data_IF_675989071362
#
_entry.id   IF_675989071362
#
_cell.length_a   1.000
_cell.length_b   1.000
_cell.length_c   1.000
_cell.angle_alpha   90.00
_cell.angle_beta   90.00
_cell.angle_gamma   90.00
#
_symmetry.space_group_name_H-M   'P 1'
#
loop_
_entity.id
_entity.type
_entity.pdbx_description
1 polymer ?
#
# COMPACT_ATOMS: atom_id res chain seq x y z
N UNK A 1 -15.84 11.48 -2.84
CA UNK A 1 -15.08 10.34 -4.02
C UNK A 1 -15.00 8.71 -2.63
N UNK A 2 -15.92 7.64 -2.91
CA UNK A 2 -15.66 6.51 -2.24
C UNK A 2 -15.35 5.14 -3.18
N UNK A 3 -13.97 4.73 -2.66
CA UNK A 3 -13.70 3.85 -3.47
C UNK A 3 -13.14 2.60 -2.66
N UNK A 4 -13.08 1.31 -3.37
CA UNK A 4 -12.68 0.01 -3.12
C UNK A 4 -11.78 -0.58 -3.32
N UNK A 5 -11.00 -1.06 -2.57
CA UNK A 5 -9.60 -2.10 -3.33
C UNK A 5 -10.29 -3.63 -2.78
N UNK A 6 -10.09 -4.71 -3.17
CA UNK A 6 -10.26 -5.50 -2.84
C UNK A 6 -8.86 -6.59 -3.34
N UNK A 7 -7.82 -7.22 -2.31
CA UNK A 7 -6.89 -8.50 -3.69
C UNK A 7 -6.59 -9.27 -3.10
N UNK A 8 -5.30 -9.59 -3.62
CA UNK A 8 -4.27 -10.76 -2.73
C UNK A 8 -2.87 -10.49 -3.20
N UNK A 9 -2.49 -10.12 -2.04
CA UNK A 9 -0.73 -10.52 -2.19
C UNK A 9 0.18 -12.00 -1.44
N UNK A 10 1.44 -12.30 -2.39
CA UNK A 10 1.55 -13.50 -1.40
C UNK A 10 2.85 -13.00 -2.10
N UNK A 11 3.96 -13.59 -0.68
CA UNK A 11 5.52 -13.46 -0.54
C UNK A 11 6.05 -15.14 -0.43
N UNK A 12 6.78 -15.29 -0.96
CA UNK A 12 7.67 -16.72 -1.03
C UNK A 12 8.98 -16.60 -0.68
N UNK A 13 9.62 -17.64 -0.08
CA UNK A 13 10.61 -17.66 0.04
C UNK A 13 11.27 -16.49 0.86
N UNK A 14 10.36 -16.03 1.90
CA UNK A 14 11.89 -15.14 3.02
C UNK A 14 12.65 -15.68 4.52
N UNK A 15 13.68 -15.41 4.37
CA UNK A 15 14.27 -15.38 5.82
C UNK A 15 13.68 -16.04 6.87
N UNK A 16 12.48 -15.44 6.97
CA UNK A 16 12.07 -16.02 8.64
C UNK A 16 10.57 -16.77 8.13
N UNK A 17 10.37 -16.68 6.89
CA UNK A 17 8.70 -17.16 6.63
C UNK A 17 8.99 -18.25 5.21
N UNK A 18 8.80 -19.02 4.91
CA UNK A 18 8.65 -20.24 4.00
C UNK A 18 7.67 -19.51 2.98
N UNK A 19 6.35 -18.41 3.23
CA UNK A 19 5.65 -18.30 2.61
C UNK A 19 4.81 -17.57 3.41
N UNK A 20 4.54 -16.11 2.70
CA UNK A 20 3.26 -15.43 3.62
C UNK A 20 2.35 -14.86 2.62
N UNK A 21 0.59 -14.96 2.65
CA UNK A 21 -0.21 -14.05 2.20
C UNK A 21 -1.20 -13.84 2.54
N UNK A 22 -1.76 -12.48 1.92
CA UNK A 22 -2.97 -12.00 2.71
C UNK A 22 -4.11 -11.60 1.91
N UNK A 23 -4.99 -11.30 2.12
CA UNK A 23 -6.18 -10.11 0.63
C UNK A 23 -6.56 -8.98 1.42
N UNK A 24 -5.45 -8.10 0.59
CA UNK A 24 -6.52 -6.57 1.61
C UNK A 24 -7.49 -6.10 0.69
N UNK A 25 -8.04 -5.52 1.64
CA UNK A 25 -9.10 -4.34 1.47
C UNK A 25 -8.65 -3.30 1.70
N UNK A 26 -8.94 -2.08 1.05
CA UNK A 26 -8.97 -0.90 1.33
C UNK A 26 -9.92 0.21 1.17
N UNK A 27 -10.81 0.81 1.87
CA UNK A 27 -11.38 1.95 1.41
C UNK A 27 -11.32 3.32 1.39
N UNK A 28 -11.08 4.36 0.83
CA UNK A 28 -11.05 5.52 0.63
C UNK A 28 -12.20 6.64 0.38
N UNK A 29 -12.47 7.27 1.20
CA UNK A 29 -13.46 8.37 1.66
C UNK A 29 -12.81 10.10 1.71
N UNK A 30 -12.89 10.15 -0.32
CA UNK A 30 -12.68 11.69 -0.02
C UNK A 30 -13.24 12.58 0.61
N UNK A 31 -13.39 13.25 1.81
CA UNK A 31 -14.00 13.66 2.99
C UNK A 31 -14.44 15.28 2.09
N UNK A 32 -13.53 16.03 1.51
CA UNK A 32 -13.18 17.06 0.66
C UNK A 32 -12.22 16.78 -0.45
N UNK A 33 -11.76 17.78 -1.42
CA UNK A 33 -11.17 17.88 -2.57
C UNK A 33 -9.52 17.58 -2.28
N UNK A 34 -8.88 18.04 -1.14
CA UNK A 34 -8.05 17.92 -0.04
C UNK A 34 -8.08 17.28 1.52
N UNK A 35 -8.70 16.42 1.79
CA UNK A 35 -9.11 15.54 3.11
C UNK A 35 -9.58 13.98 2.66
N UNK A 36 -8.82 12.90 2.23
CA UNK A 36 -9.16 11.61 2.71
C UNK A 36 -9.34 10.94 4.33
N UNK A 37 -10.42 10.30 4.18
CA UNK A 37 -10.30 9.01 5.02
C UNK A 37 -9.59 7.53 4.17
N UNK A 38 -8.87 7.04 5.03
CA UNK A 38 -8.59 5.62 4.45
C UNK A 38 -9.07 4.35 5.75
N UNK A 39 -9.26 3.25 5.44
CA UNK A 39 -9.48 2.14 6.02
C UNK A 39 -8.77 1.27 5.08
N UNK A 40 -7.97 -0.01 6.40
CA UNK A 40 -7.07 -1.04 5.19
C UNK A 40 -7.12 -2.35 6.33
N UNK A 41 -6.74 -3.46 5.89
CA UNK A 41 -7.10 -4.85 6.41
C UNK A 41 -7.20 -5.51 5.51
N UNK A 42 -6.47 -6.25 6.30
CA UNK A 42 -5.65 -8.17 5.62
C UNK A 42 -6.69 -9.22 6.21
N UNK A 43 -7.66 -9.73 5.31
CA UNK A 43 -8.25 -11.01 5.63
C UNK A 43 -9.09 -11.95 4.94
N UNK A 44 -8.43 -12.73 5.01
CA UNK A 44 -7.48 -13.55 5.46
C UNK A 44 -5.51 -13.30 5.36
N UNK A 45 -5.26 -13.31 6.57
CA UNK A 45 -3.54 -13.38 6.55
C UNK A 45 -2.99 -14.25 6.84
N UNK A 46 -3.04 -15.12 6.40
CA UNK A 46 -1.73 -16.39 6.12
C UNK A 46 -0.24 -16.68 6.11
N UNK A 47 0.55 -17.18 6.70
CA UNK A 47 1.71 -17.14 7.58
C UNK A 47 1.85 -18.76 7.66
N UNK A 48 3.27 -18.94 6.61
CA UNK A 48 3.78 -20.37 7.08
C UNK A 48 5.58 -20.16 7.31
N UNK A 49 5.61 -21.01 8.32
CA UNK A 49 7.44 -21.26 9.05
C UNK A 49 7.25 -22.34 9.11
N UNK A 50 8.30 -22.95 8.98
CA UNK A 50 8.64 -24.57 9.81
C UNK A 50 7.97 -25.78 9.11
N UNK A 51 7.30 -25.49 7.90
CA UNK A 51 6.17 -26.57 7.87
C UNK A 51 4.68 -26.40 8.38
N UNK A 52 4.84 -25.20 9.08
CA UNK A 52 3.67 -25.10 10.18
C UNK A 52 2.93 -24.07 9.33
N UNK A 53 1.21 -23.72 9.05
CA UNK A 53 0.79 -22.78 9.03
C UNK A 53 -0.51 -22.00 9.76
N UNK A 54 0.00 -20.78 9.84
CA UNK A 54 -0.87 -20.17 10.86
C UNK A 54 -1.83 -18.96 10.23
N UNK A 55 -3.51 -18.66 10.00
CA UNK A 55 -4.30 -18.53 9.11
C UNK A 55 -4.89 -17.45 10.50
N UNK A 56 -5.32 -16.22 10.20
CA UNK A 56 -6.35 -15.64 10.85
C UNK A 56 -6.27 -14.32 9.94
N UNK A 57 -7.07 -12.62 10.63
CA UNK A 57 -7.09 -12.21 10.28
C UNK A 57 -5.98 -11.50 10.55
N UNK A 58 -5.71 -9.82 9.89
CA UNK A 58 -4.11 -9.92 10.14
C UNK A 58 -4.88 -8.05 10.74
N UNK A 59 -3.96 -7.00 10.84
CA UNK A 59 -4.12 -5.76 11.46
C UNK A 59 -4.99 -5.16 10.61
N UNK A 60 -5.58 -4.22 11.67
CA UNK A 60 -6.03 -3.02 10.85
C UNK A 60 -5.90 -1.88 10.73
N UNK A 61 -5.80 -1.05 9.78
CA UNK A 61 -5.02 0.68 9.68
C UNK A 61 -6.43 1.25 9.22
N UNK A 62 -5.93 2.45 10.34
CA UNK A 62 -6.92 3.96 9.47
C UNK A 62 -6.01 5.07 9.07
N UNK A 63 -6.11 5.98 8.23
CA UNK A 63 -5.42 6.67 7.77
C UNK A 63 -6.42 7.33 7.68
N UNK A 64 -5.26 8.92 7.23
CA UNK A 64 -6.15 10.03 7.18
C UNK A 64 -5.31 11.25 5.75
N UNK A 65 -5.39 11.43 5.09
CA UNK A 65 -4.14 12.00 3.97
C UNK A 65 -4.95 13.39 3.55
N UNK A 66 -4.34 14.31 3.65
CA UNK A 66 -3.61 15.34 3.36
C UNK A 66 -3.55 16.13 1.97
N UNK A 67 -4.13 16.31 0.96
CA UNK A 67 -3.57 17.30 0.03
C UNK A 67 -3.21 18.75 -0.01
N UNK A 68 -2.05 19.02 -0.21
CA UNK A 68 -0.98 20.57 0.24
C UNK A 68 -1.14 21.13 -0.88
N UNK A 69 -0.83 20.18 -2.11
CA UNK A 69 -0.54 20.70 -3.83
C UNK A 69 -1.45 19.85 -4.25
N UNK A 70 -1.81 20.04 -5.36
CA UNK A 70 -2.38 19.68 -6.48
C UNK A 70 -1.19 19.59 -7.51
N UNK A 71 -1.17 18.69 -8.48
CA UNK A 71 -0.28 18.79 -9.71
C UNK A 71 -0.88 19.51 -10.62
N UNK A 72 0.02 19.81 -10.61
CA UNK A 72 0.08 20.99 -12.36
C UNK A 72 0.76 21.06 -13.19
N UNK A 73 1.13 21.44 -14.46
CA UNK A 73 2.04 21.15 -15.40
C UNK A 73 3.60 21.87 -14.74
N UNK A 74 3.45 22.86 -14.23
CA UNK A 74 4.89 23.64 -13.65
C UNK A 74 5.06 23.03 -12.17
N UNK A 75 4.24 22.15 -11.53
CA UNK A 75 4.58 21.79 -10.04
C UNK A 75 4.19 20.29 -10.17
N UNK A 76 4.61 19.36 -9.00
CA UNK A 76 3.95 18.07 -8.30
C UNK A 76 3.03 18.34 -7.61
N UNK A 77 2.45 17.36 -7.39
CA UNK A 77 1.51 17.40 -6.84
C UNK A 77 1.70 16.78 -5.16
N UNK A 78 1.41 17.48 -4.15
CA UNK A 78 1.43 17.15 -3.06
C UNK A 78 1.21 16.63 -1.85
N UNK A 79 0.50 15.44 -0.90
CA UNK A 79 0.21 15.09 0.03
C UNK A 79 1.06 14.58 1.49
N UNK A 80 0.08 14.78 2.63
CA UNK A 80 1.21 14.15 3.54
C UNK A 80 0.13 13.30 4.29
N UNK A 81 -0.19 11.74 4.82
CA UNK A 81 -0.74 10.76 5.09
C UNK A 81 -0.04 10.41 6.61
N UNK A 82 -1.02 9.98 7.23
CA UNK A 82 -0.70 9.46 8.74
C UNK A 82 -1.54 8.47 8.99
N UNK A 83 -0.91 7.05 9.41
CA UNK A 83 -1.58 5.96 9.72
C UNK A 83 -1.47 5.48 11.08
N UNK A 84 -2.37 4.99 11.67
CA UNK A 84 -2.22 4.33 12.85
C UNK A 84 -2.93 2.72 12.58
N UNK A 85 -1.96 1.49 12.98
CA UNK A 85 -2.25 0.37 12.76
C UNK A 85 -2.56 0.24 14.36
N UNK A 86 -4.12 -0.61 14.57
CA UNK A 86 -4.49 -0.68 15.79
C UNK A 86 -4.29 -2.64 15.57
N UNK A 87 -3.78 -3.29 16.87
CA UNK A 87 -3.41 -4.41 17.20
C UNK A 87 -4.70 -5.17 17.24
N UNK A 88 -5.68 -5.13 16.05
CA UNK A 88 -6.93 -6.12 15.64
C UNK A 88 -6.17 -7.78 15.39
N UNK A 89 -5.16 -8.14 15.08
CA UNK A 89 -4.42 -9.41 14.63
C UNK A 89 -4.37 -10.35 15.86
N UNK A 90 -4.66 -11.42 15.67
CA UNK A 90 -3.78 -12.85 17.36
C UNK A 90 -2.76 -12.64 17.14
N UNK A 91 -2.54 -11.90 18.15
CA UNK A 91 -0.81 -11.73 19.01
C UNK A 91 -0.17 -13.38 19.03
N UNK A 92 -1.41 -13.63 20.11
CA UNK A 92 -1.14 -15.13 20.72
C UNK A 92 -0.95 -16.23 19.40
N UNK A 93 -1.42 -15.76 18.20
CA UNK A 93 -1.17 -16.84 16.75
C UNK A 93 0.10 -16.42 16.21
N UNK A 94 0.89 -15.57 16.35
CA UNK A 94 1.67 -14.59 15.82
C UNK A 94 1.66 -13.91 14.55
N UNK A 95 0.39 -13.17 14.34
CA UNK A 95 -0.56 -12.85 13.04
C UNK A 95 -0.54 -11.39 12.79
N UNK A 96 0.14 -10.72 14.73
CA UNK A 96 0.03 -9.61 14.77
C UNK A 96 0.92 -9.33 15.83
N UNK A 97 2.06 -8.30 16.28
CA UNK A 97 2.48 -8.10 17.29
C UNK A 97 1.95 -7.73 18.42
N UNK A 98 0.54 -7.32 18.68
CA UNK A 98 0.01 -6.84 19.72
C UNK A 98 -0.09 -5.24 19.87
N UNK A 99 0.97 -4.90 19.14
CA UNK A 99 0.87 -3.32 19.64
C UNK A 99 0.31 -2.37 17.63
N UNK A 100 0.33 -0.85 18.77
CA UNK A 100 0.32 -0.10 17.58
C UNK A 100 1.42 0.70 17.11
N UNK A 101 0.98 1.12 15.42
CA UNK A 101 2.27 1.73 14.77
C UNK A 101 1.74 2.47 14.23
N UNK A 102 2.88 3.38 13.93
CA UNK A 102 2.47 4.73 13.25
C UNK A 102 3.19 5.15 12.04
N UNK A 103 2.72 5.19 11.11
CA UNK A 103 2.98 5.76 9.99
C UNK A 103 2.73 7.26 9.24
N UNK A 104 3.83 8.22 9.42
CA UNK A 104 3.64 9.43 8.38
C UNK A 104 4.38 9.38 7.06
N UNK A 105 3.40 10.12 5.81
CA UNK A 105 3.98 9.01 4.65
C UNK A 105 4.11 10.74 4.06
N UNK A 106 4.89 11.00 3.32
CA UNK A 106 5.13 12.45 1.99
C UNK A 106 4.90 11.19 1.04
N UNK A 107 3.51 12.33 0.19
CA UNK A 107 3.44 11.66 -1.21
C UNK A 107 3.82 12.50 -1.95
N UNK A 108 4.34 12.56 -2.72
CA UNK A 108 4.68 13.52 -4.44
C UNK A 108 4.46 13.11 -5.67
N UNK A 109 3.97 13.55 -6.80
CA UNK A 109 3.24 12.87 -7.85
C UNK A 109 3.45 13.95 -8.80
N UNK A 110 4.01 13.49 -10.04
CA UNK A 110 4.12 14.01 -11.08
C UNK A 110 3.63 13.57 -12.51
N UNK A 111 3.05 13.94 -13.69
CA UNK A 111 3.33 13.62 -14.92
C UNK A 111 3.89 14.30 -15.15
N UNK A 112 4.49 13.37 -16.22
CA UNK A 112 6.01 13.92 -17.13
C UNK A 112 5.11 13.06 -18.76
N UNK A 113 4.63 13.67 -19.78
CA UNK A 113 4.19 13.92 -20.96
C UNK A 113 3.39 12.51 -20.55
N UNK A 114 3.16 11.31 -20.73
CA UNK A 114 2.80 9.85 -20.71
C UNK A 114 2.70 9.44 -19.63
N UNK A 115 3.34 9.37 -18.37
CA UNK A 115 3.84 8.60 -17.45
C UNK A 115 3.66 9.18 -16.48
N UNK A 116 3.01 8.97 -15.66
CA UNK A 116 2.58 9.33 -14.08
C UNK A 116 4.15 8.33 -13.39
N UNK A 117 4.55 9.87 -12.30
CA UNK A 117 5.77 9.24 -11.50
C UNK A 117 5.29 9.79 -9.88
N UNK A 118 5.57 8.48 -8.79
CA UNK A 118 4.65 8.60 -7.91
C UNK A 118 6.25 8.32 -6.73
N UNK A 119 6.56 9.31 -5.89
CA UNK A 119 7.24 9.02 -5.15
C UNK A 119 6.71 9.06 -3.58
N UNK A 120 6.95 8.16 -2.54
CA UNK A 120 6.17 7.97 -1.11
C UNK A 120 7.29 7.93 -0.56
N UNK A 121 7.60 8.44 0.97
CA UNK A 121 8.48 8.39 1.58
C UNK A 121 8.17 8.20 3.01
N UNK A 122 8.04 7.58 3.89
CA UNK A 122 7.45 6.36 5.03
C UNK A 122 8.55 6.80 6.36
N UNK A 123 7.87 7.48 7.13
CA UNK A 123 8.59 7.31 8.35
C UNK A 123 7.69 6.40 9.27
N UNK A 124 8.14 5.26 9.76
CA UNK A 124 7.28 4.50 10.30
C UNK A 124 7.93 4.00 11.83
N UNK A 125 6.94 3.81 12.74
CA UNK A 125 7.29 3.64 13.92
C UNK A 125 6.48 2.82 14.87
N UNK A 126 6.91 1.42 14.53
CA UNK A 126 6.68 -0.17 14.95
C UNK A 126 6.84 -0.07 16.35
N UNK A 127 5.66 -0.46 17.29
CA UNK A 127 5.69 -0.95 18.56
C UNK A 127 6.89 -2.03 18.76
N UNK A 128 7.65 -2.08 20.11
CA UNK A 128 7.92 -2.73 20.47
C UNK A 128 7.44 -4.00 20.95
N UNK A 129 7.78 -5.31 20.93
CA UNK A 129 7.15 -6.02 21.05
C UNK A 129 7.61 -6.70 22.65
N UNK A 130 9.10 -6.74 22.75
CA UNK A 130 9.92 -6.82 24.22
C UNK A 130 9.95 -5.79 24.87
N UNK A 131 10.22 -4.96 24.52
CA UNK A 131 10.44 -3.60 25.43
C UNK A 131 9.46 -1.96 25.74
N UNK A 132 9.57 -1.16 26.19
CA UNK A 132 9.08 -0.09 25.36
C UNK A 132 9.04 0.51 24.50
N UNK A 133 8.00 1.29 23.75
CA UNK A 133 8.42 2.55 22.50
C UNK A 133 8.32 1.72 21.15
N UNK A 134 8.88 2.45 20.53
CA UNK A 134 9.01 1.88 18.93
C UNK A 134 10.23 1.76 18.47
N UNK A 135 10.02 1.10 17.49
CA UNK A 135 11.15 0.87 16.73
C UNK A 135 11.06 1.85 15.48
N UNK A 136 11.99 2.64 15.03
CA UNK A 136 12.14 3.02 14.48
C UNK A 136 12.71 3.10 13.05
N UNK A 137 11.94 3.08 11.58
CA UNK A 137 12.56 3.02 10.37
C UNK A 137 11.92 3.74 8.96
N UNK A 138 12.77 3.97 8.35
CA UNK A 138 12.50 4.98 6.65
C UNK A 138 12.19 4.08 5.76
N UNK A 139 11.01 4.03 5.13
CA UNK A 139 10.59 3.36 3.49
C UNK A 139 10.57 4.10 2.49
N UNK A 140 10.84 3.85 1.68
CA UNK A 140 10.21 4.72 0.39
C UNK A 140 10.12 3.93 -0.69
N UNK A 141 8.79 4.43 -1.76
CA UNK A 141 8.84 4.04 -2.80
C UNK A 141 8.84 4.93 -4.46
N UNK A 142 9.41 4.61 -5.29
CA UNK A 142 9.27 4.73 -6.53
C UNK A 142 8.93 4.37 -7.52
N UNK A 143 7.71 4.57 -8.02
CA UNK A 143 6.55 4.12 -8.99
C UNK A 143 6.25 5.07 -10.47
N UNK A 144 6.31 4.09 -11.69
CA UNK A 144 6.15 5.03 -12.97
C UNK A 144 5.16 3.95 -13.27
N UNK A 145 4.09 4.82 -13.82
CA UNK A 145 2.92 4.24 -14.65
C UNK A 145 2.79 5.00 -15.81
N UNK A 146 2.00 3.86 -16.78
CA UNK A 146 1.66 4.80 -17.88
C UNK A 146 0.47 3.51 -18.65
N UNK A 147 -0.55 4.63 -19.29
CA UNK A 147 -1.75 3.94 -20.13
C UNK A 147 -0.81 3.45 -21.60
N UNK A 148 -0.70 2.20 -21.79
CA UNK A 148 -0.32 1.94 -23.14
C UNK A 148 -1.28 1.62 -23.91
N UNK A 149 -2.86 1.44 -23.79
CA UNK A 149 -3.98 1.42 -24.52
C UNK A 149 -4.96 2.34 -23.88
N UNK A 150 -6.27 2.19 -24.00
CA UNK A 150 -7.53 3.00 -23.64
C UNK A 150 -7.67 2.07 -22.80
N UNK A 151 -7.61 0.59 -22.49
CA UNK A 151 -7.96 -0.30 -21.57
C UNK A 151 -6.56 -0.97 -21.08
N UNK A 152 -5.71 -1.02 -21.47
CA UNK A 152 -4.14 -1.57 -20.63
C UNK A 152 -3.53 -0.44 -20.01
N UNK A 153 -2.67 -0.40 -18.87
CA UNK A 153 -1.93 -0.36 -18.25
C UNK A 153 -0.55 -1.11 -17.76
N UNK A 154 0.13 -0.14 -17.70
CA UNK A 154 1.74 -0.94 -17.24
C UNK A 154 2.22 0.07 -15.75
N UNK A 155 2.87 -0.28 -14.71
CA UNK A 155 3.23 0.23 -13.57
C UNK A 155 4.78 -0.75 -13.18
N UNK A 156 5.58 0.22 -13.14
CA UNK A 156 7.00 -0.63 -12.13
C UNK A 156 7.21 0.44 -11.20
N UNK A 157 7.44 -0.67 -9.96
CA UNK A 157 7.97 0.33 -8.86
C UNK A 157 9.62 -0.11 -8.10
N UNK A 158 10.04 0.49 -7.91
CA UNK A 158 11.19 0.20 -7.10
C UNK A 158 10.73 0.84 -5.41
N UNK A 159 10.62 -0.35 -4.44
CA UNK A 159 10.37 0.00 -2.92
C UNK A 159 11.92 -0.94 -1.79
N UNK A 160 11.47 0.11 -0.75
CA UNK A 160 12.02 -0.77 0.49
C UNK A 160 12.08 0.10 1.65
N UNK A 161 12.81 -0.76 2.81
CA UNK A 161 12.71 0.04 3.90
C UNK A 161 13.88 -0.32 5.04
N UNK A 162 14.94 0.46 5.33
CA UNK A 162 15.65 0.49 6.05
C UNK A 162 15.68 -0.35 7.06
N UNK A 163 16.88 -0.92 7.66
CA UNK A 163 17.00 -1.56 8.71
C UNK A 163 16.62 -0.87 10.46
N UNK A 164 15.96 -1.97 11.37
CA UNK A 164 15.88 -1.33 12.55
C UNK A 164 16.24 -2.22 13.36
N UNK A 165 15.91 -1.90 14.97
CA UNK A 165 16.63 -2.88 16.09
C UNK A 165 15.79 -4.14 15.73
N UNK A 166 14.53 -3.65 15.55
CA UNK A 166 12.99 -5.23 15.26
C UNK A 166 13.52 -5.89 13.68
N UNK A 167 13.95 -4.96 12.85
CA UNK A 167 13.57 -5.80 11.43
C UNK A 167 15.26 -5.63 10.59
N UNK A 168 15.43 -6.59 9.89
CA UNK A 168 16.27 -6.34 8.48
C UNK A 168 15.68 -5.19 7.57
N UNK A 169 16.56 -4.74 7.29
CA UNK A 169 15.67 -3.71 5.69
C UNK A 169 15.86 -4.79 4.34
N UNK A 170 15.14 -4.12 3.62
CA UNK A 170 14.66 -4.71 2.28
C UNK A 170 14.67 -3.74 1.38
N UNK A 171 14.88 -4.29 -0.16
CA UNK A 171 14.26 -3.58 -1.16
C UNK A 171 13.37 -4.70 -2.21
N UNK A 172 12.88 -4.32 -3.01
CA UNK A 172 11.87 -5.04 -3.59
C UNK A 172 11.83 -4.20 -5.40
N UNK A 173 12.03 -4.75 -6.36
CA UNK A 173 10.88 -4.49 -7.58
C UNK A 173 9.47 -5.01 -7.84
N UNK A 174 8.76 -4.47 -8.22
CA UNK A 174 7.43 -4.60 -8.93
C UNK A 174 7.24 -4.55 -10.37
N UNK A 175 6.52 -5.16 -10.74
CA UNK A 175 6.08 -5.25 -12.26
C UNK A 175 4.53 -5.23 -12.28
N UNK A 176 3.57 -4.33 -12.74
CA UNK A 176 1.96 -4.73 -12.64
C UNK A 176 1.05 -4.16 -13.98
N UNK A 177 0.30 -4.64 -14.64
CA UNK A 177 -0.59 -4.44 -15.85
C UNK A 177 -1.72 -4.08 -14.96
N UNK A 178 -3.04 -3.71 -15.14
CA UNK A 178 -3.81 -2.77 -14.90
C UNK A 178 -4.86 -3.02 -16.56
N UNK A 179 -5.82 -3.43 -15.79
CA UNK A 179 -6.69 -3.36 -17.04
C UNK A 179 -8.44 -2.92 -16.93
N UNK A 180 -8.33 -1.85 -17.48
CA UNK A 180 -9.70 -0.36 -17.32
C UNK A 180 -10.74 -1.42 -17.48
N UNK A 181 -11.85 -1.71 -17.14
CA UNK A 181 -12.91 -3.22 -17.37
C UNK A 181 -14.33 -1.45 -18.16
N UNK A 182 -14.35 -0.68 -16.86
CA UNK A 182 -15.57 0.23 -17.52
C UNK A 182 -14.74 1.90 -16.17
N UNK A 183 -15.12 3.16 -16.01
CA UNK A 183 -15.06 4.17 -15.53
C UNK A 183 -14.60 4.20 -13.62
N UNK A 184 -15.36 2.67 -13.43
CA UNK A 184 -14.98 2.31 -12.10
C UNK A 184 -14.64 1.52 -12.17
N UNK A 185 -14.22 -0.07 -11.97
CA UNK A 185 -13.60 -0.98 -12.17
C UNK A 185 -12.26 -1.18 -13.11
N UNK A 186 -11.11 -1.15 -12.48
CA UNK A 186 -10.08 -1.70 -12.64
C UNK A 186 -9.65 -3.07 -11.95
N UNK A 187 -8.68 -3.99 -13.27
CA UNK A 187 -7.99 -5.10 -12.18
C UNK A 187 -6.68 -4.81 -12.74
N UNK A 188 -6.10 -5.32 -11.47
CA UNK A 188 -4.29 -5.31 -11.82
C UNK A 188 -4.15 -6.71 -11.39
N UNK A 189 -2.51 -6.94 -11.97
CA UNK A 189 -2.24 -8.31 -11.56
C UNK A 189 -0.29 -7.85 -11.68
N UNK A 190 0.53 -8.39 -10.87
CA UNK A 190 1.49 -8.08 -10.95
C UNK A 190 2.57 -9.61 -10.52
N UNK A 191 3.69 -8.92 -10.20
CA UNK A 191 5.26 -10.19 -9.82
C UNK A 191 6.54 -9.34 -9.00
N UNK A 192 6.60 -9.31 -7.84
CA UNK A 192 7.15 -8.88 -7.33
C UNK A 192 8.63 -9.87 -7.02
N UNK A 193 9.62 -9.20 -6.78
CA UNK A 193 11.31 -9.83 -6.93
C UNK A 193 12.00 -9.10 -5.95
N UNK A 194 12.65 -9.88 -4.76
CA UNK A 194 13.46 -9.54 -3.55
C UNK A 194 15.00 -8.97 -4.54
N UNK A 195 15.29 -7.76 -3.43
CA UNK A 195 16.45 -7.32 -4.48
C UNK A 195 17.69 -7.34 -3.89
N UNK A 196 17.19 -7.64 -2.41
CA UNK A 196 18.35 -7.84 -1.12
C UNK A 196 18.31 -9.12 -0.36
N UNK A 197 19.27 -9.82 0.04
CA UNK A 197 19.58 -10.85 0.76
C UNK A 197 18.22 -11.32 1.99
N UNK A 198 17.58 -9.78 2.55
CA UNK A 198 16.79 -10.49 3.73
C UNK A 198 15.06 -10.03 3.38
N UNK A 199 15.08 -9.71 1.99
CA UNK A 199 13.48 -9.52 1.30
C UNK A 199 13.33 -10.95 0.68
N UNK A 200 11.65 -11.40 0.77
CA UNK A 200 11.50 -12.42 0.11
C UNK A 200 11.32 -12.55 -1.47
N UNK A 201 12.26 -14.13 -1.78
CA UNK A 201 12.58 -13.58 -3.53
C UNK A 201 11.71 -13.30 -4.86
N UNK A 202 10.53 -14.01 -4.28
CA UNK A 202 9.37 -13.49 -5.46
C UNK A 202 8.04 -13.41 -4.90
N UNK A 203 7.29 -12.47 -5.24
CA UNK A 203 6.17 -12.48 -5.22
C UNK A 203 4.98 -12.64 -6.06
N UNK A 204 3.68 -12.08 -5.45
CA UNK A 204 2.92 -11.98 -6.58
C UNK A 204 1.61 -11.14 -6.38
N UNK A 205 1.13 -9.99 -7.30
CA UNK A 205 -0.43 -9.83 -6.44
C UNK A 205 -1.28 -9.14 -7.70
N UNK A 206 -2.68 -9.89 -7.05
CA UNK A 206 -3.77 -9.56 -7.97
C UNK A 206 -4.75 -8.82 -6.98
N UNK A 207 -5.46 -8.02 -8.01
CA UNK A 207 -6.34 -7.21 -6.94
C UNK A 207 -7.47 -6.56 -8.36
N UNK A 208 -8.67 -5.42 -7.45
CA UNK A 208 -9.55 -4.78 -8.29
C UNK A 208 -9.86 -3.70 -7.03
N UNK A 209 -9.96 -2.50 -8.27
CA UNK A 209 -10.09 -1.17 -7.79
C UNK A 209 -11.81 -1.27 -8.12
N UNK A 210 -12.53 -0.35 -7.34
CA UNK A 210 -14.20 -0.17 -7.85
C UNK A 210 -14.14 1.32 -7.41
N UNK A 211 -14.17 2.12 -7.87
CA UNK A 211 -14.92 3.40 -7.76
C UNK A 211 -16.82 2.84 -7.47
N UNK A 212 -16.80 3.52 -6.07
CA UNK A 212 -18.37 3.09 -5.79
C UNK A 212 -19.21 4.42 -6.09
N UNK A 213 -18.56 5.71 -5.55
CA UNK A 213 -19.80 6.87 -5.76
C UNK A 213 -18.65 8.28 -6.15
N UNK A 214 -18.86 9.04 -7.04
CA UNK A 214 -18.30 10.65 -6.93
C UNK A 214 -19.43 11.53 -6.19
N UNK A 215 -18.95 11.32 -5.07
CA UNK A 215 -19.45 12.67 -4.22
C UNK A 215 -19.38 14.08 -4.33
N UNK A 216 -18.40 14.41 -5.54
CA UNK A 216 -18.08 15.95 -5.94
C UNK A 216 -18.35 15.82 -7.17
N UNK A 217 -19.56 15.88 -7.79
CA UNK A 217 -20.35 15.29 -9.01
C UNK A 217 -20.91 17.31 -9.33
N UNK A 218 -19.96 18.09 -10.22
CA UNK A 218 -19.84 19.55 -10.35
C UNK A 218 -21.63 19.44 -10.79
N UNK A 219 -22.35 19.86 -9.94
CA UNK A 219 -23.48 20.43 -10.36
C UNK A 219 -23.10 21.95 -11.13
N UNK A 220 -23.62 21.98 -12.92
CA UNK A 220 -23.37 22.60 -13.59
C UNK A 220 -22.85 24.36 -13.27
N UNK A 221 -22.58 24.87 -14.77
CA UNK A 221 -23.10 25.96 -14.88
C UNK A 221 -23.34 25.45 -16.56
N UNK A 222 -24.55 25.20 -17.12
CA UNK A 222 -24.63 25.72 -18.82
C UNK A 222 -25.10 27.13 -18.40
N UNK A 223 -24.24 27.95 -19.39
CA UNK A 223 -24.25 28.93 -20.13
C UNK A 223 -24.05 28.72 -21.32
#
# INVERSE_FOLDING_TARGET
MLQLEYGFNGNWRAPANSSEQDTPLALRFAVSRRLLLEFDGDTPLSQAADGVRVTGAGDTQLGIQAVLQHEARSRPGVALAYYIKLPSASAAKGLGTGRVDHSLIALVSKKLGRTDFDFNAIYLLAGRTTDDGHASSGQAALAASRNVTRRFGVQGELSGFSRNDAQPGAMFGLGVVTYQVNRRLVFDGGLRAGLTRDAPRVGAVAGLTVGIADLYRHHGKRH
#
